data_IF_191368481748
#
_entry.id   IF_191368481748
#
_cell.length_a   1.000
_cell.length_b   1.000
_cell.length_c   1.000
_cell.angle_alpha   90.00
_cell.angle_beta   90.00
_cell.angle_gamma   90.00
#
_symmetry.space_group_name_H-M   'P 1'
#
loop_
_entity.id
_entity.type
_entity.pdbx_description
1 polymer ?
#
# COMPACT_ATOMS: atom_id res chain seq x y z
N UNK A 1 -18.61 -16.97 14.43
CA UNK A 1 -17.85 -15.76 15.72
C UNK A 1 -16.32 -15.98 15.09
N UNK A 2 -15.61 -16.66 14.44
CA UNK A 2 -14.22 -16.53 14.65
C UNK A 2 -14.08 -14.87 14.00
N UNK A 3 -15.23 -14.67 13.02
CA UNK A 3 -14.50 -13.52 12.27
C UNK A 3 -15.62 -11.83 13.16
N UNK A 4 -16.02 -12.00 13.96
CA UNK A 4 -16.67 -11.10 14.67
C UNK A 4 -15.79 -10.81 15.86
N UNK A 5 -14.79 -12.09 16.52
CA UNK A 5 -13.68 -11.70 16.88
C UNK A 5 -12.58 -10.99 16.99
N UNK A 6 -12.27 -10.78 15.04
CA UNK A 6 -11.11 -10.42 14.39
C UNK A 6 -11.55 -8.83 14.34
N UNK A 7 -12.87 -8.51 13.76
CA UNK A 7 -12.85 -7.56 13.84
C UNK A 7 -13.16 -6.83 15.23
N UNK A 8 -13.98 -7.35 16.57
CA UNK A 8 -13.68 -6.92 17.65
C UNK A 8 -12.23 -6.55 18.06
N UNK A 9 -10.99 -7.51 17.77
CA UNK A 9 -9.37 -7.11 17.82
C UNK A 9 -9.14 -6.17 16.81
N UNK A 10 -9.35 -5.63 15.69
CA UNK A 10 -9.22 -4.54 15.20
C UNK A 10 -9.69 -3.36 15.71
N UNK A 11 -11.13 -3.31 16.05
CA UNK A 11 -11.52 -2.31 16.42
C UNK A 11 -10.52 -2.04 18.02
N UNK A 12 -10.38 -2.75 18.89
CA UNK A 12 -9.80 -2.74 20.42
C UNK A 12 -8.22 -2.32 20.20
N UNK A 13 -7.33 -2.59 19.18
CA UNK A 13 -6.17 -2.06 18.48
C UNK A 13 -6.14 -0.73 17.88
N UNK A 14 -7.38 -0.30 17.25
CA UNK A 14 -7.47 1.02 16.87
C UNK A 14 -7.69 2.18 17.80
N UNK A 15 -8.53 1.26 18.76
CA UNK A 15 -8.87 2.23 20.31
C UNK A 15 -7.56 2.32 21.27
N UNK A 16 -7.31 1.59 21.31
CA UNK A 16 -5.95 1.70 21.96
C UNK A 16 -4.97 2.39 21.68
N UNK A 17 -4.66 2.68 20.27
CA UNK A 17 -3.60 3.30 19.73
C UNK A 17 -4.29 4.86 19.52
N UNK A 18 -5.28 5.22 19.54
CA UNK A 18 -6.42 6.44 19.87
C UNK A 18 -5.83 7.06 21.04
N UNK A 19 -5.50 5.97 22.28
CA UNK A 19 -5.10 6.28 24.19
C UNK A 19 -4.07 6.61 24.19
N UNK A 20 -2.58 6.57 23.27
CA UNK A 20 -1.50 6.38 23.77
C UNK A 20 -1.47 7.81 23.59
N UNK A 21 -1.20 8.44 25.12
CA UNK A 21 -1.19 9.71 25.38
C UNK A 21 0.50 10.49 24.38
N UNK A 22 -0.07 11.77 24.19
CA UNK A 22 1.18 12.46 24.21
C UNK A 22 2.05 12.68 25.28
N UNK A 23 3.15 12.61 25.25
CA UNK A 23 4.40 12.51 26.13
C UNK A 23 5.12 13.61 25.36
N UNK A 24 4.55 14.91 25.94
CA UNK A 24 5.50 15.97 25.98
C UNK A 24 6.52 15.92 26.18
N UNK A 25 7.68 15.94 25.57
CA UNK A 25 9.28 16.33 26.00
C UNK A 25 9.54 17.80 25.77
N UNK A 26 8.93 18.88 26.52
CA UNK A 26 9.54 20.07 27.09
C UNK A 26 11.17 19.81 26.83
N UNK A 27 11.44 21.26 26.42
CA UNK A 27 12.86 21.13 26.41
C UNK A 27 13.54 22.06 28.37
N UNK A 28 14.27 21.44 29.17
CA UNK A 28 14.43 22.12 30.29
C UNK A 28 15.19 22.92 29.67
N UNK A 29 14.69 23.62 30.50
CA UNK A 29 15.46 24.89 30.45
C UNK A 29 15.99 25.67 31.90
N UNK A 30 17.27 25.66 32.20
CA UNK A 30 17.41 26.84 33.35
C UNK A 30 17.54 27.95 33.66
N UNK A 31 17.40 28.26 34.55
CA UNK A 31 16.18 29.74 35.18
C UNK A 31 17.31 30.88 34.51
N UNK A 32 18.32 30.75 33.97
CA UNK A 32 19.11 31.93 33.43
C UNK A 32 20.02 31.99 32.45
N UNK A 33 19.21 30.98 31.07
CA UNK A 33 20.03 31.04 29.74
C UNK A 33 21.20 30.87 28.87
N UNK A 34 21.86 30.02 29.62
CA UNK A 34 23.45 30.35 29.27
C UNK A 34 23.82 28.81 28.82
N UNK A 35 24.55 28.06 27.97
CA UNK A 35 24.65 27.12 27.19
C UNK A 35 26.08 26.40 28.17
N UNK A 36 26.23 25.73 29.26
CA UNK A 36 27.29 25.39 30.13
C UNK A 36 28.50 23.90 29.20
N UNK A 37 29.47 24.85 28.79
CA UNK A 37 30.83 24.38 28.32
C UNK A 37 31.60 23.24 29.77
N UNK A 38 31.85 22.18 29.87
CA UNK A 38 32.64 21.52 30.98
C UNK A 38 33.64 20.55 30.33
N UNK A 39 35.12 20.85 30.64
CA UNK A 39 35.65 19.69 29.84
C UNK A 39 36.69 18.87 30.84
N UNK A 40 37.06 17.67 30.72
CA UNK A 40 37.77 17.18 31.01
C UNK A 40 38.09 16.28 32.58
N UNK A 41 38.55 14.56 32.07
CA UNK A 41 39.29 13.60 33.13
C UNK A 41 39.84 12.86 33.92
N UNK A 42 39.32 11.19 33.85
CA UNK A 42 39.89 10.09 34.10
C UNK A 42 40.24 10.11 35.98
N UNK A 43 39.74 8.47 36.12
CA UNK A 43 40.62 7.64 37.01
C UNK A 43 39.62 6.91 38.09
N UNK A 44 39.81 5.75 37.19
CA UNK A 44 39.76 3.83 38.50
C UNK A 44 38.98 3.78 39.66
N UNK A 45 38.21 2.53 39.35
CA UNK A 45 38.47 1.55 40.43
C UNK A 45 37.68 1.96 41.42
N UNK A 46 36.24 1.00 41.38
CA UNK A 46 35.67 0.35 42.92
C UNK A 46 34.53 -0.49 42.21
N UNK A 47 34.49 -1.96 42.85
CA UNK A 47 33.24 -2.80 41.91
C UNK A 47 32.37 -2.74 43.05
N UNK A 48 31.11 -3.37 43.08
CA UNK A 48 30.14 -4.04 43.60
C UNK A 48 28.69 -2.87 43.63
N UNK A 49 27.62 -3.62 42.96
CA UNK A 49 26.51 -4.39 43.18
C UNK A 49 25.28 -3.56 43.55
N UNK A 50 24.61 -2.77 43.02
CA UNK A 50 22.84 -3.32 42.69
C UNK A 50 22.17 -2.39 41.98
N UNK A 51 21.07 -2.71 41.32
CA UNK A 51 20.17 -2.34 40.78
C UNK A 51 20.61 -1.92 39.23
N UNK A 52 20.14 -3.43 38.19
CA UNK A 52 19.59 -4.44 37.91
C UNK A 52 18.03 -3.55 37.80
N UNK A 53 18.31 -2.79 36.65
CA UNK A 53 16.58 -2.46 35.76
C UNK A 53 17.60 -1.65 34.20
N UNK A 54 17.89 -2.34 33.39
CA UNK A 54 18.41 -1.72 32.07
C UNK A 54 19.24 -2.87 31.05
N UNK A 55 19.01 -3.88 31.70
CA UNK A 55 19.07 -4.99 30.15
C UNK A 55 18.41 -6.14 30.15
N UNK A 56 16.74 -5.51 29.56
CA UNK A 56 15.89 -6.23 29.00
C UNK A 56 15.81 -6.45 27.64
N UNK A 57 16.72 -6.87 26.31
CA UNK A 57 16.43 -7.33 25.31
C UNK A 57 15.70 -6.26 24.32
N UNK A 58 17.14 -5.12 23.84
CA UNK A 58 16.99 -4.43 22.75
C UNK A 58 17.44 -5.30 21.84
N UNK A 59 16.95 -6.56 21.26
CA UNK A 59 17.21 -6.72 20.01
C UNK A 59 15.76 -6.30 18.92
N UNK A 60 16.07 -5.08 18.98
CA UNK A 60 14.76 -4.71 18.11
C UNK A 60 15.57 -4.05 16.97
N UNK A 61 16.22 -5.07 16.23
CA UNK A 61 16.45 -4.42 14.81
C UNK A 61 15.57 -3.49 14.13
N UNK A 62 15.87 -2.51 12.69
CA UNK A 62 15.11 -1.91 11.83
C UNK A 62 13.54 -2.54 11.09
N UNK A 63 13.58 -4.17 11.48
CA UNK A 63 12.48 -5.04 10.91
C UNK A 63 11.46 -5.46 12.22
N UNK A 64 11.48 -5.04 13.40
CA UNK A 64 10.58 -5.32 14.58
C UNK A 64 9.21 -4.34 13.89
N UNK A 65 9.48 -2.70 13.59
CA UNK A 65 8.98 -1.81 13.37
C UNK A 65 7.32 -2.51 11.63
N UNK A 66 8.91 -2.98 10.99
CA UNK A 66 8.16 -2.99 9.34
C UNK A 66 6.92 -4.50 9.67
N UNK A 67 7.73 -5.54 10.73
CA UNK A 67 6.78 -6.25 10.84
C UNK A 67 5.39 -6.11 11.46
N UNK A 68 5.55 -5.55 12.55
CA UNK A 68 4.54 -5.08 13.35
C UNK A 68 3.22 -4.10 12.50
N UNK A 69 3.53 -3.20 11.30
CA UNK A 69 3.09 -2.96 10.63
C UNK A 69 2.17 -3.90 9.63
N UNK A 70 3.39 -4.86 8.55
CA UNK A 70 3.14 -5.96 7.86
C UNK A 70 1.75 -6.56 8.74
N UNK A 71 1.73 -6.83 9.77
CA UNK A 71 0.58 -7.57 10.58
C UNK A 71 -0.52 -6.34 10.92
N UNK A 72 -0.38 -5.23 10.83
CA UNK A 72 -1.46 -4.41 10.87
C UNK A 72 -2.52 -3.94 9.50
N UNK A 73 -1.45 -3.92 8.45
CA UNK A 73 -1.60 -3.93 6.97
C UNK A 73 -2.07 -4.98 6.74
N UNK A 74 -2.11 -6.27 6.94
CA UNK A 74 -2.16 -7.26 6.69
C UNK A 74 -4.11 -7.65 7.24
N UNK A 75 -4.26 -7.45 8.29
CA UNK A 75 -5.20 -7.71 9.13
C UNK A 75 -6.25 -6.41 8.81
N UNK A 76 -5.88 -5.21 8.47
CA UNK A 76 -6.61 -4.22 7.94
C UNK A 76 -7.54 -4.51 6.31
N UNK A 77 -6.46 -5.11 5.78
CA UNK A 77 -6.71 -5.78 4.08
C UNK A 77 -7.75 -6.62 4.35
N UNK A 78 -7.24 -7.53 4.98
CA UNK A 78 -8.50 -8.98 5.20
C UNK A 78 -9.95 -8.18 5.89
N UNK A 79 -9.88 -7.40 6.88
CA UNK A 79 -11.32 -6.75 7.31
C UNK A 79 -11.70 -5.92 6.08
N UNK A 80 -11.33 -5.40 5.47
CA UNK A 80 -11.48 -4.57 3.95
C UNK A 80 -12.34 -5.50 3.03
N UNK A 81 -11.37 -6.75 3.11
CA UNK A 81 -11.84 -7.70 2.16
C UNK A 81 -13.25 -8.14 2.55
N UNK A 82 -13.21 -9.20 3.93
CA UNK A 82 -14.32 -9.49 4.29
C UNK A 82 -15.92 -8.46 3.97
N UNK A 83 -15.24 -7.17 4.74
CA UNK A 83 -16.80 -6.24 4.65
C UNK A 83 -17.01 -6.24 3.17
N UNK A 84 -15.95 -6.00 2.03
CA UNK A 84 -16.38 -5.79 0.33
C UNK A 84 -17.25 -7.37 -0.05
N UNK A 85 -16.89 -8.62 0.81
CA UNK A 85 -17.56 -9.21 -0.27
C UNK A 85 -19.08 -9.66 0.58
N UNK A 86 -19.08 -8.87 2.08
CA UNK A 86 -20.59 -8.98 2.43
C UNK A 86 -21.26 -7.56 1.91
N UNK A 87 -21.03 -6.96 1.31
CA UNK A 87 -21.42 -5.83 0.38
C UNK A 87 -21.48 -6.51 -1.29
N UNK A 88 -21.25 -7.78 -1.27
CA UNK A 88 -21.09 -8.26 -2.32
C UNK A 88 -20.08 -7.32 -4.09
N UNK A 89 -19.20 -6.97 -3.45
CA UNK A 89 -18.06 -6.53 -3.88
C UNK A 89 -17.06 -7.64 -4.38
N UNK A 90 -15.76 -7.49 -5.25
CA UNK A 90 -14.90 -8.29 -5.32
C UNK A 90 -14.06 -7.79 -4.07
N UNK A 91 -13.19 -8.75 -3.03
CA UNK A 91 -12.23 -8.63 -2.22
C UNK A 91 -11.21 -7.84 -2.48
N UNK A 92 -10.51 -7.48 -3.65
CA UNK A 92 -9.55 -6.73 -3.74
C UNK A 92 -10.08 -5.36 -3.68
N UNK A 93 -11.47 -4.72 -3.80
CA UNK A 93 -11.87 -3.41 -3.85
C UNK A 93 -12.20 -3.16 -1.57
N UNK A 94 -11.77 -3.32 -1.54
CA UNK A 94 -12.22 -3.78 0.02
C UNK A 94 -10.80 -3.36 0.55
N UNK A 95 -9.88 -4.16 0.10
CA UNK A 95 -8.15 -3.97 0.32
C UNK A 95 -8.10 -2.52 -0.55
N UNK A 96 -7.77 -2.70 -1.21
CA UNK A 96 -7.42 -0.78 -1.99
C UNK A 96 -8.18 0.23 -0.97
N UNK A 97 -9.28 0.17 -0.62
CA UNK A 97 -9.59 1.09 0.05
C UNK A 97 -8.96 1.61 1.11
N UNK A 98 -8.78 0.05 1.96
CA UNK A 98 -8.46 -0.13 2.89
C UNK A 98 -6.52 0.62 2.75
N UNK A 99 -6.09 0.70 1.81
CA UNK A 99 -4.50 0.91 1.37
C UNK A 99 -5.01 1.95 1.47
N UNK A 100 -5.37 2.67 0.71
CA UNK A 100 -6.19 4.14 0.76
C UNK A 100 -6.44 5.23 1.76
N UNK A 101 -7.14 4.31 2.79
CA UNK A 101 -7.12 4.98 3.66
C UNK A 101 -6.13 5.13 4.86
N UNK A 102 -5.60 3.79 4.82
CA UNK A 102 -4.52 3.81 5.37
C UNK A 102 -2.99 4.60 5.44
N UNK A 103 -2.98 4.94 3.83
CA UNK A 103 -1.96 5.69 3.16
C UNK A 103 -2.21 6.86 3.51
N UNK A 104 -3.25 7.81 3.36
CA UNK A 104 -3.78 9.00 3.54
C UNK A 104 -3.93 9.43 4.93
N UNK A 105 -3.89 8.44 6.46
CA UNK A 105 -4.20 8.85 7.12
C UNK A 105 -3.16 10.21 7.73
N UNK A 106 -1.98 10.73 7.31
CA UNK A 106 -1.26 11.49 7.56
C UNK A 106 -1.97 12.55 7.77
N UNK A 107 -2.81 13.23 6.32
CA UNK A 107 -3.87 14.29 6.48
C UNK A 107 -4.54 14.30 6.90
N UNK A 108 -5.09 13.30 7.94
CA UNK A 108 -5.83 13.56 9.25
C UNK A 108 -5.48 14.11 10.06
N UNK A 109 -3.86 13.85 10.12
CA UNK A 109 -3.28 14.54 11.49
C UNK A 109 -2.76 13.32 12.35
N UNK A 110 -3.03 12.10 11.49
CA UNK A 110 -2.19 11.26 12.07
C UNK A 110 -0.90 10.22 11.74
N UNK A 111 0.16 11.09 11.88
CA UNK A 111 1.37 10.37 11.58
C UNK A 111 2.43 9.14 11.78
N UNK A 112 1.18 8.18 12.47
CA UNK A 112 1.80 7.11 12.70
C UNK A 112 2.51 5.86 11.78
N UNK A 113 1.76 5.74 10.56
CA UNK A 113 1.74 5.67 9.53
C UNK A 113 2.88 6.00 8.58
N UNK A 114 3.36 7.33 8.76
CA UNK A 114 3.45 7.92 7.64
C UNK A 114 4.91 7.97 7.05
N UNK A 115 6.13 7.13 8.37
CA UNK A 115 7.13 6.33 8.39
C UNK A 115 7.02 4.78 7.28
N UNK A 116 5.87 4.46 6.95
CA UNK A 116 5.83 3.00 6.24
C UNK A 116 5.62 3.81 4.32
N UNK A 117 5.56 4.69 4.32
CA UNK A 117 5.61 5.30 2.64
C UNK A 117 6.90 5.43 2.32
N UNK A 118 8.33 5.42 2.93
CA UNK A 118 9.27 5.65 2.54
C UNK A 118 10.03 4.64 2.91
N UNK A 119 9.61 3.35 3.60
CA UNK A 119 10.42 2.32 4.01
C UNK A 119 10.65 1.18 2.73
N UNK A 120 12.07 0.76 2.18
CA UNK A 120 12.35 0.04 1.10
C UNK A 120 11.96 -1.38 1.31
N UNK A 121 11.64 -2.18 2.16
CA UNK A 121 11.45 -3.46 2.89
C UNK A 121 9.42 -3.73 2.66
N UNK A 122 8.85 -2.41 2.67
CA UNK A 122 7.42 -2.35 2.23
C UNK A 122 7.02 -2.74 0.87
N UNK A 123 7.50 -1.34 -0.24
CA UNK A 123 8.28 -1.11 -1.53
C UNK A 123 8.24 -2.62 -2.10
N UNK A 124 9.27 -3.09 -1.60
CA UNK A 124 10.12 -4.69 -2.28
C UNK A 124 9.10 -5.60 -1.89
N UNK A 125 8.19 -5.55 -0.86
CA UNK A 125 7.24 -6.42 -0.47
C UNK A 125 6.06 -6.26 -1.52
N UNK A 126 5.86 -5.39 -1.53
CA UNK A 126 4.88 -4.75 -2.41
C UNK A 126 4.87 -5.41 -3.95
N UNK A 127 5.83 -4.95 -4.21
CA UNK A 127 6.30 -5.44 -5.95
C UNK A 127 6.32 -7.09 -5.82
N UNK A 128 6.51 -7.56 -4.94
CA UNK A 128 6.74 -9.56 -4.72
C UNK A 128 5.28 -9.39 -4.73
N UNK A 129 4.44 -8.92 -4.11
CA UNK A 129 2.85 -9.27 -4.15
C UNK A 129 2.29 -9.06 -5.36
N UNK A 130 2.66 -8.21 -6.07
CA UNK A 130 1.94 -7.97 -7.22
C UNK A 130 2.57 -9.36 -8.73
N UNK A 131 3.79 -9.32 -8.60
CA UNK A 131 4.60 -10.01 -9.04
C UNK A 131 3.89 -11.83 -9.26
N UNK A 132 3.94 -12.06 -7.63
CA UNK A 132 3.19 -13.23 -7.06
C UNK A 132 1.97 -13.41 -7.47
N UNK A 133 0.66 -12.23 -7.25
CA UNK A 133 -0.51 -12.11 -7.88
C UNK A 133 -0.53 -12.63 -9.66
N UNK A 134 0.48 -11.74 -10.22
CA UNK A 134 0.25 -11.84 -11.62
C UNK A 134 0.76 -13.78 -11.96
N UNK A 135 1.78 -13.63 -11.65
CA UNK A 135 2.22 -15.50 -11.46
C UNK A 135 1.19 -16.17 -11.26
N UNK A 136 0.33 -15.95 -10.51
CA UNK A 136 -0.67 -17.01 -10.07
C UNK A 136 -2.30 -17.22 -11.02
N UNK A 137 -2.38 -16.08 -11.60
CA UNK A 137 -3.11 -15.77 -12.36
C UNK A 137 -2.85 -16.41 -14.29
N UNK A 138 -1.11 -16.39 -14.05
CA UNK A 138 -0.87 -16.59 -14.89
C UNK A 138 -0.68 -18.09 -15.35
N UNK A 139 -0.34 -18.84 -14.12
CA UNK A 139 -1.05 -20.58 -13.79
C UNK A 139 -2.07 -20.98 -13.62
N UNK A 140 -3.12 -20.32 -13.35
CA UNK A 140 -4.56 -20.52 -13.83
C UNK A 140 -5.30 -20.22 -14.86
N UNK A 141 -4.77 -19.28 -15.75
CA UNK A 141 -4.85 -19.14 -17.03
C UNK A 141 -4.55 -19.93 -18.38
N UNK A 142 -5.63 -20.85 -18.90
CA UNK A 142 -5.33 -21.86 -20.22
C UNK A 142 -4.89 -21.35 -21.00
N UNK A 143 -3.43 -21.14 -21.90
CA UNK A 143 -3.13 -20.60 -23.33
C UNK A 143 -3.72 -21.00 -23.75
N UNK A 144 -3.94 -21.98 -24.03
CA UNK A 144 -4.73 -22.70 -25.73
C UNK A 144 -5.74 -22.31 -25.92
N UNK A 145 -6.45 -21.81 -24.51
CA UNK A 145 -7.84 -21.37 -24.56
C UNK A 145 -7.81 -19.42 -25.14
N UNK A 146 -6.71 -19.05 -24.30
CA UNK A 146 -6.32 -17.56 -24.64
C UNK A 146 -5.98 -17.31 -26.09
N UNK A 147 -4.92 -18.20 -26.69
CA UNK A 147 -5.03 -18.13 -28.05
C UNK A 147 -5.77 -18.09 -29.00
N UNK A 148 -7.16 -18.65 -28.31
CA UNK A 148 -8.07 -19.17 -29.42
C UNK A 148 -9.15 -17.57 -29.85
N UNK A 149 -8.90 -16.62 -28.76
CA UNK A 149 -9.49 -15.73 -28.41
C UNK A 149 -8.46 -14.51 -29.05
N UNK A 150 -6.82 -14.54 -29.33
CA UNK A 150 -6.21 -13.83 -29.95
C UNK A 150 -6.29 -12.56 -30.86
N UNK A 151 -6.77 -12.92 -31.66
CA UNK A 151 -7.38 -11.64 -32.79
C UNK A 151 -8.29 -11.05 -32.12
N UNK A 152 -9.59 -11.52 -31.35
CA UNK A 152 -10.14 -10.35 -30.75
C UNK A 152 -9.16 -9.09 -29.46
N UNK A 153 -8.50 -10.36 -28.98
CA UNK A 153 -7.48 -9.49 -28.13
C UNK A 153 -6.77 -8.25 -29.09
N UNK A 154 -5.79 -8.46 -29.89
CA UNK A 154 -5.14 -7.71 -30.74
C UNK A 154 -6.20 -6.26 -31.02
N UNK A 155 -7.28 -6.82 -31.49
CA UNK A 155 -8.09 -5.36 -31.64
C UNK A 155 -8.78 -4.65 -30.77
N UNK A 156 -8.64 -5.66 -29.53
CA UNK A 156 -9.32 -4.63 -28.33
C UNK A 156 -8.05 -3.87 -27.18
N UNK A 157 -7.08 -4.47 -27.68
CA UNK A 157 -5.18 -3.83 -27.59
C UNK A 157 -4.85 -2.41 -28.64
N UNK A 158 -5.27 -2.75 -29.43
CA UNK A 158 -4.75 -1.84 -30.53
C UNK A 158 -5.94 -0.71 -30.09
N UNK A 159 -7.19 -0.92 -30.40
CA UNK A 159 -8.35 0.03 -29.91
C UNK A 159 -8.25 1.19 -28.93
N UNK A 160 -7.91 0.09 -27.74
CA UNK A 160 -7.65 0.43 -26.56
C UNK A 160 -6.37 1.51 -26.01
N UNK A 161 -5.46 1.40 -27.16
CA UNK A 161 -4.43 2.16 -27.49
C UNK A 161 -4.86 3.45 -27.62
N UNK A 162 -5.52 3.49 -29.29
CA UNK A 162 -5.93 4.56 -29.94
C UNK A 162 -6.62 5.45 -29.67
N UNK A 163 -7.86 4.56 -28.82
CA UNK A 163 -9.06 5.52 -28.52
C UNK A 163 -8.86 6.69 -27.34
N UNK A 164 -8.47 6.09 -26.11
CA UNK A 164 -8.04 6.98 -25.26
C UNK A 164 -6.84 7.70 -25.43
N UNK A 165 -6.11 7.47 -26.14
CA UNK A 165 -5.14 8.58 -26.65
C UNK A 165 -5.46 9.71 -27.38
N UNK A 166 -6.19 9.47 -28.16
CA UNK A 166 -7.13 10.58 -29.30
C UNK A 166 -8.11 11.24 -28.18
N UNK A 167 -8.74 10.67 -27.47
CA UNK A 167 -9.79 11.39 -26.94
C UNK A 167 -9.14 11.82 -25.81
N UNK A 168 -7.93 11.22 -24.70
CA UNK A 168 -7.21 12.06 -23.85
C UNK A 168 -6.70 13.10 -24.65
N UNK A 169 -6.18 13.30 -25.26
CA UNK A 169 -5.38 14.43 -26.38
C UNK A 169 -6.71 15.46 -26.53
N UNK A 170 -7.61 15.25 -27.19
CA UNK A 170 -8.39 15.89 -27.45
C UNK A 170 -9.42 17.09 -26.53
N UNK A 171 -9.78 15.82 -24.98
CA UNK A 171 -10.28 16.32 -24.36
C UNK A 171 -9.25 17.46 -23.53
N UNK A 172 -8.42 17.39 -23.56
CA UNK A 172 -6.86 17.91 -22.75
C UNK A 172 -6.92 18.99 -23.53
N UNK A 173 -6.41 19.50 -24.87
CA UNK A 173 -6.61 20.55 -25.97
C UNK A 173 -7.99 21.34 -25.29
N UNK A 174 -8.54 20.55 -25.11
CA UNK A 174 -10.13 21.18 -25.03
C UNK A 174 -10.28 21.91 -23.99
N UNK A 175 -9.59 21.42 -22.69
CA UNK A 175 -9.99 22.05 -21.24
C UNK A 175 -8.94 22.70 -21.01
N UNK A 176 -7.35 22.70 -21.50
CA UNK A 176 -6.18 23.26 -21.42
C UNK A 176 -5.65 24.33 -22.52
N UNK A 177 -6.83 24.96 -23.35
CA UNK A 177 -6.21 25.14 -25.02
C UNK A 177 -4.46 25.79 -24.76
N UNK A 178 -4.44 26.59 -23.52
CA UNK A 178 -3.11 27.96 -23.68
C UNK A 178 -1.81 26.70 -23.14
N UNK A 179 -2.09 25.42 -22.86
CA UNK A 179 -1.05 24.25 -22.22
C UNK A 179 -0.32 23.67 -23.51
N UNK A 180 1.09 23.59 -23.18
CA UNK A 180 1.70 22.98 -24.46
C UNK A 180 1.21 21.59 -25.11
N UNK A 181 1.67 21.48 -26.41
CA UNK A 181 1.55 20.61 -27.26
C UNK A 181 1.82 19.14 -26.29
N UNK A 182 2.98 19.12 -25.94
CA UNK A 182 3.38 18.44 -25.05
C UNK A 182 2.69 17.61 -23.68
N UNK A 183 2.03 18.69 -23.16
CA UNK A 183 1.12 18.04 -22.08
C UNK A 183 -0.37 17.44 -22.41
N UNK A 184 -0.68 18.06 -23.79
CA UNK A 184 -2.22 17.07 -24.32
C UNK A 184 -1.41 15.60 -24.82
N UNK A 185 0.03 15.21 -25.25
CA UNK A 185 0.39 14.32 -25.81
C UNK A 185 0.44 13.17 -24.65
N UNK A 186 1.22 13.98 -23.57
CA UNK A 186 1.41 13.28 -22.05
C UNK A 186 -0.02 12.87 -21.45
N UNK A 187 -1.02 13.70 -21.64
CA UNK A 187 -2.18 13.30 -21.10
C UNK A 187 -3.32 11.67 -21.98
N UNK A 188 -2.75 12.30 -23.00
CA UNK A 188 -3.48 10.67 -24.06
C UNK A 188 -2.66 9.79 -24.29
N UNK A 189 -1.52 9.86 -23.47
CA UNK A 189 -0.25 8.70 -23.41
C UNK A 189 -0.65 7.91 -22.20
N UNK A 190 -0.73 8.90 -20.75
CA UNK A 190 -1.19 8.47 -19.53
C UNK A 190 -2.66 7.51 -19.40
N UNK A 191 -3.31 8.09 -20.80
CA UNK A 191 -4.55 7.18 -20.45
C UNK A 191 -4.74 5.74 -21.14
N UNK A 192 -3.85 5.19 -21.75
CA UNK A 192 -3.85 4.32 -22.61
C UNK A 192 -2.74 2.91 -21.70
N UNK A 193 -2.33 3.41 -20.34
CA UNK A 193 -1.62 2.56 -19.31
C UNK A 193 -2.77 1.84 -19.13
N UNK A 194 -2.77 0.48 -19.28
CA UNK A 194 -3.97 -0.27 -18.47
C UNK A 194 -3.00 -0.87 -16.92
N UNK A 195 -3.73 -2.20 -16.38
CA UNK A 195 -3.28 -2.51 -15.10
C UNK A 195 -3.96 -4.06 -15.28
N UNK A 196 -2.92 -4.71 -15.57
CA UNK A 196 -3.23 -6.12 -15.88
C UNK A 196 -3.87 -7.00 -14.29
N UNK A 197 -3.00 -6.93 -13.63
CA UNK A 197 -2.57 -7.46 -12.33
C UNK A 197 -3.75 -7.22 -11.56
N UNK A 198 -4.94 -6.22 -11.69
CA UNK A 198 -5.84 -6.14 -10.76
C UNK A 198 -6.96 -6.16 -11.46
N UNK A 199 -6.94 -6.31 -12.47
CA UNK A 199 -8.11 -6.42 -13.44
C UNK A 199 -8.10 -8.30 -13.49
N UNK A 200 -7.03 -8.75 -13.29
CA UNK A 200 -7.25 -10.17 -13.58
C UNK A 200 -7.82 -10.55 -12.20
N UNK A 201 -6.96 -9.64 -11.06
CA UNK A 201 -7.78 -10.26 -9.92
C UNK A 201 -9.28 -10.27 -9.37
N UNK A 202 -9.61 -9.52 -9.75
CA UNK A 202 -11.06 -8.77 -9.67
C UNK A 202 -11.93 -9.88 -10.81
N UNK A 203 -11.53 -10.25 -11.65
CA UNK A 203 -11.57 -11.34 -12.44
C UNK A 203 -11.68 -12.78 -11.77
N UNK A 204 -10.81 -12.74 -11.13
CA UNK A 204 -10.48 -14.02 -10.23
C UNK A 204 -11.53 -14.13 -8.76
N UNK A 205 -11.88 -13.28 -8.51
CA UNK A 205 -12.18 -12.75 -6.91
C UNK A 205 -13.87 -12.83 -7.34
N UNK A 206 -14.47 -12.67 -8.86
CA UNK A 206 -15.98 -12.63 -9.01
C UNK A 206 -16.38 -14.33 -9.96
N UNK A 207 -15.24 -15.16 -9.72
CA UNK A 207 -15.08 -16.44 -10.45
C UNK A 207 -14.97 -16.19 -11.76
N UNK A 208 -14.63 -15.40 -12.75
CA UNK A 208 -14.97 -14.93 -14.45
C UNK A 208 -13.72 -15.20 -14.95
N UNK A 209 -12.85 -15.39 -14.50
CA UNK A 209 -11.31 -15.66 -15.26
C UNK A 209 -11.25 -16.70 -16.33
N UNK A 210 -12.09 -17.60 -16.81
CA UNK A 210 -12.39 -18.18 -17.91
C UNK A 210 -13.38 -18.06 -18.70
N UNK A 211 -13.84 -16.53 -18.10
CA UNK A 211 -14.87 -16.24 -19.59
C UNK A 211 -13.52 -15.82 -20.86
N UNK A 212 -14.97 -16.39 -21.87
CA UNK A 212 -14.49 -16.07 -23.09
C UNK A 212 -13.97 -13.97 -23.27
N UNK A 213 -15.00 -13.02 -22.23
CA UNK A 213 -14.41 -11.89 -22.28
C UNK A 213 -13.20 -11.73 -21.21
N UNK A 214 -12.56 -12.51 -20.32
CA UNK A 214 -12.19 -11.79 -19.18
C UNK A 214 -10.42 -12.78 -19.93
N UNK A 215 -10.41 -13.75 -20.91
CA UNK A 215 -9.69 -13.99 -21.93
C UNK A 215 -9.18 -12.94 -22.95
N UNK A 216 -10.20 -12.30 -23.52
CA UNK A 216 -9.83 -11.18 -24.24
C UNK A 216 -8.98 -10.22 -23.79
N UNK A 217 -9.33 -10.15 -22.49
CA UNK A 217 -9.18 -8.55 -21.41
C UNK A 217 -7.66 -8.85 -21.29
N UNK A 218 -7.43 -10.02 -20.63
CA UNK A 218 -6.46 -10.44 -20.46
C UNK A 218 -5.23 -10.52 -21.50
N UNK A 219 -5.63 -11.24 -22.50
CA UNK A 219 -4.64 -11.81 -23.95
C UNK A 219 -4.63 -9.74 -24.59
N UNK A 220 -5.57 -8.73 -24.11
CA UNK A 220 -5.23 -7.38 -24.60
C UNK A 220 -4.19 -6.37 -24.23
N UNK A 221 -4.11 -6.70 -22.61
CA UNK A 221 -3.23 -5.77 -21.65
C UNK A 221 -1.97 -6.58 -21.98
#
# INVERSE_FOLDING_TARGET
MRRVLMVAVVIAACGLLLTGRSIAASPEVNASGEPRMEHVVNGSAAAENHAAEDEEAAHGGPIVPVLFSLVIILLAAKVGGDVAIRLKQPEVLGELVVGVVLGNLALLGLNWFQYLSHDRSIEILSELGVILLLFEVGLETNLGEMKSVGWSSLLAAILGVIAPFFLGWGVSAWFAPEAETLVHVFVGATLTATSVGITARVLKDIGKLQASESKIILGAA
#
